data_IF_904853812058
#
_entry.id   IF_904853812058
#
_cell.length_a   1.000
_cell.length_b   1.000
_cell.length_c   1.000
_cell.angle_alpha   90.00
_cell.angle_beta   90.00
_cell.angle_gamma   90.00
#
_symmetry.space_group_name_H-M   'P 1'
#
loop_
_entity.id
_entity.type
_entity.pdbx_description
1 polymer ?
#
# COMPACT_ATOMS: atom_id res chain seq x y z
N UNK A 1 18.26 3.57 -5.78
CA UNK A 1 17.78 2.05 -4.83
C UNK A 1 16.99 2.03 -3.94
N UNK A 2 16.15 1.05 -3.62
CA UNK A 2 15.07 0.96 -2.59
C UNK A 2 15.24 -0.58 -1.89
N UNK A 3 14.29 -0.69 -0.47
CA UNK A 3 14.62 -2.01 0.26
C UNK A 3 13.23 -1.84 0.76
N UNK A 4 12.38 -2.94 0.21
CA UNK A 4 13.21 -4.19 -0.48
C UNK A 4 13.24 -3.93 -1.77
N UNK A 5 13.76 -4.80 -3.01
CA UNK A 5 13.95 -4.35 -4.38
C UNK A 5 12.80 -4.53 -4.77
N UNK A 6 12.40 -2.98 -5.56
CA UNK A 6 11.52 -3.31 -6.79
C UNK A 6 11.18 -4.54 -7.59
N UNK A 7 10.55 -5.08 -7.76
CA UNK A 7 10.37 -6.22 -9.25
C UNK A 7 10.34 -5.64 -10.35
N UNK A 8 10.14 -4.41 -10.39
CA UNK A 8 10.27 -3.42 -11.67
C UNK A 8 10.42 -1.82 -11.83
N UNK A 9 11.21 -0.93 -12.18
CA UNK A 9 11.33 0.18 -11.91
C UNK A 9 11.50 0.82 -13.66
N UNK A 10 10.82 1.83 -13.51
CA UNK A 10 10.53 2.59 -14.51
C UNK A 10 11.40 4.31 -14.30
N UNK A 11 12.61 4.64 -14.60
CA UNK A 11 13.74 5.67 -14.25
C UNK A 11 13.50 7.25 -15.29
N UNK A 12 13.94 7.46 -13.71
CA UNK A 12 14.39 8.90 -14.18
C UNK A 12 14.38 9.90 -15.11
N UNK A 13 12.82 10.15 -15.37
CA UNK A 13 12.75 10.94 -15.83
C UNK A 13 12.72 12.51 -15.67
N UNK A 14 12.83 13.24 -16.50
CA UNK A 14 13.51 14.41 -16.12
C UNK A 14 12.57 15.92 -15.03
N UNK A 15 12.68 16.00 -14.62
CA UNK A 15 12.21 17.07 -13.67
C UNK A 15 11.38 16.12 -12.68
N UNK A 16 10.24 17.22 -11.78
CA UNK A 16 9.40 16.85 -10.55
C UNK A 16 8.25 16.33 -11.66
N UNK A 17 7.34 14.78 -11.98
CA UNK A 17 6.85 14.43 -13.09
C UNK A 17 5.09 14.38 -11.58
N UNK A 18 5.58 14.50 -10.50
CA UNK A 18 4.43 14.20 -9.49
C UNK A 18 4.10 15.65 -9.32
N UNK A 19 2.58 15.96 -10.23
CA UNK A 19 2.02 17.26 -10.08
C UNK A 19 0.78 17.23 -11.19
N UNK A 20 -0.16 17.66 -11.20
CA UNK A 20 -0.93 17.79 -12.23
C UNK A 20 -1.56 18.47 -13.55
N UNK A 21 -0.50 18.72 -14.01
CA UNK A 21 -0.48 19.16 -15.42
C UNK A 21 -0.91 18.49 -16.41
N UNK A 22 -1.13 18.54 -17.58
CA UNK A 22 -1.50 17.62 -18.85
C UNK A 22 -0.19 17.25 -19.24
N UNK A 23 0.85 17.57 -19.27
CA UNK A 23 2.29 16.77 -20.18
C UNK A 23 2.59 15.93 -18.56
N UNK A 24 2.93 16.58 -17.46
CA UNK A 24 3.32 15.89 -15.93
C UNK A 24 2.04 14.01 -16.43
N UNK A 25 0.80 13.96 -16.35
CA UNK A 25 -0.15 13.28 -15.88
C UNK A 25 0.10 12.49 -17.35
N UNK A 26 0.50 12.88 -18.34
CA UNK A 26 1.37 12.03 -19.43
C UNK A 26 2.39 11.37 -19.73
N UNK A 27 3.29 11.90 -19.08
CA UNK A 27 4.74 11.28 -18.37
C UNK A 27 4.53 10.54 -17.53
N UNK A 28 3.71 10.66 -16.16
CA UNK A 28 3.21 9.53 -15.42
C UNK A 28 2.66 8.53 -15.83
N UNK A 29 1.69 8.60 -16.91
CA UNK A 29 1.28 7.36 -17.24
C UNK A 29 2.17 6.68 -18.36
N UNK A 30 3.24 7.33 -19.12
CA UNK A 30 4.46 6.50 -19.50
C UNK A 30 5.09 6.11 -18.67
N UNK A 31 5.41 6.53 -17.75
CA UNK A 31 6.55 6.09 -16.22
C UNK A 31 5.41 4.60 -15.87
N UNK A 32 4.47 5.08 -15.24
CA UNK A 32 3.83 3.82 -14.87
C UNK A 32 3.38 2.66 -15.98
N UNK A 33 2.88 3.15 -17.01
CA UNK A 33 3.22 1.78 -17.99
C UNK A 33 4.03 1.05 -18.24
N UNK A 34 5.61 1.31 -18.45
CA UNK A 34 6.30 0.84 -18.53
C UNK A 34 7.09 -0.07 -17.28
N UNK A 35 6.41 -0.04 -16.16
CA UNK A 35 6.44 -0.98 -15.38
C UNK A 35 6.21 -2.20 -15.84
N UNK A 36 4.68 -2.43 -16.75
CA UNK A 36 4.51 -3.37 -16.76
C UNK A 36 3.36 -3.93 -15.58
N UNK A 37 3.07 -3.49 -15.14
CA UNK A 37 1.64 -3.14 -14.10
C UNK A 37 0.54 -3.85 -14.44
N UNK A 38 -0.49 -4.68 -13.52
CA UNK A 38 -1.59 -4.95 -13.99
C UNK A 38 -2.68 -3.02 -14.02
N UNK A 39 -1.88 -2.71 -13.31
CA UNK A 39 -2.78 -1.28 -13.14
C UNK A 39 -2.40 -0.42 -13.80
N UNK A 40 -2.92 0.34 -14.76
CA UNK A 40 -2.90 1.46 -15.64
C UNK A 40 -3.28 2.99 -14.85
N UNK A 41 -2.24 3.96 -14.99
CA UNK A 41 -2.83 5.02 -14.32
C UNK A 41 -3.57 5.95 -15.51
N UNK A 42 -4.89 6.10 -15.14
CA UNK A 42 -5.97 7.11 -16.59
C UNK A 42 -6.33 8.26 -16.38
N UNK A 43 -4.86 9.00 -15.66
CA UNK A 43 -4.71 9.95 -15.65
C UNK A 43 -5.57 11.08 -14.93
N UNK A 44 -6.66 10.66 -13.75
CA UNK A 44 -7.00 11.14 -12.38
C UNK A 44 -5.73 11.07 -11.29
N UNK A 45 -4.88 12.44 -11.44
CA UNK A 45 -4.15 12.87 -10.41
C UNK A 45 -4.14 13.48 -8.98
N UNK A 46 -6.11 14.34 -8.89
CA UNK A 46 -6.36 14.13 -7.40
C UNK A 46 -6.34 13.46 -6.31
N UNK A 47 -6.61 11.83 -6.74
CA UNK A 47 -6.64 10.69 -5.90
C UNK A 47 -5.09 10.42 -5.93
N UNK A 48 -4.20 10.78 -6.79
CA UNK A 48 -3.01 9.82 -6.48
C UNK A 48 -1.90 11.22 -5.56
N UNK A 49 -2.67 12.87 -5.71
CA UNK A 49 -2.07 13.60 -4.92
C UNK A 49 -2.41 13.79 -3.51
N UNK A 50 -3.70 13.32 -2.80
CA UNK A 50 -4.24 12.57 -1.75
C UNK A 50 -3.07 11.85 -0.81
N UNK A 51 -2.53 11.19 -1.85
CA UNK A 51 -1.10 9.79 -1.31
C UNK A 51 0.25 10.54 -1.22
N UNK A 52 -0.01 12.22 -1.11
CA UNK A 52 1.90 12.30 -1.66
C UNK A 52 2.23 12.62 -0.09
N UNK A 53 3.40 12.21 0.17
CA UNK A 53 4.37 12.23 1.04
C UNK A 53 5.21 13.78 0.52
N UNK A 54 5.09 14.45 1.48
CA UNK A 54 7.02 15.54 0.92
C UNK A 54 8.00 15.31 2.38
N UNK A 55 7.61 14.42 3.36
CA UNK A 55 9.35 13.99 3.91
C UNK A 55 9.46 12.08 4.32
N UNK A 56 10.47 12.01 4.76
CA UNK A 56 10.44 10.81 4.99
C UNK A 56 10.39 10.66 6.38
N UNK A 57 9.84 9.25 6.96
CA UNK A 57 10.14 8.86 8.12
C UNK A 57 11.58 8.34 8.21
N UNK A 58 12.45 8.38 9.60
CA UNK A 58 13.36 8.29 10.04
C UNK A 58 14.26 8.15 8.55
N UNK A 59 14.48 9.64 8.43
CA UNK A 59 15.04 10.23 7.30
C UNK A 59 15.93 8.92 6.01
N UNK A 60 14.66 7.99 5.73
CA UNK A 60 14.98 7.29 4.90
C UNK A 60 13.41 6.39 4.16
N UNK A 61 12.40 6.21 5.30
CA UNK A 61 11.29 5.34 4.71
C UNK A 61 10.50 6.30 4.38
N UNK A 62 9.96 5.93 2.65
CA UNK A 62 8.40 6.19 2.53
C UNK A 62 7.39 5.60 3.40
N UNK A 63 6.81 6.23 3.98
CA UNK A 63 5.22 5.78 5.07
C UNK A 63 4.63 6.60 4.24
N UNK A 64 3.39 5.98 3.77
CA UNK A 64 2.25 6.27 3.45
C UNK A 64 0.89 6.28 4.59
N UNK A 65 1.40 6.24 5.63
CA UNK A 65 0.25 5.45 6.80
C UNK A 65 -1.07 4.77 6.37
N UNK A 66 -0.27 4.51 5.56
CA UNK A 66 -1.40 2.50 5.36
C UNK A 66 -0.30 1.55 5.01
N UNK A 67 -0.82 0.21 4.97
CA UNK A 67 0.05 -0.67 5.01
C UNK A 67 -0.54 -1.14 3.48
N UNK A 68 1.09 -1.43 2.62
CA UNK A 68 1.26 -1.49 1.35
C UNK A 68 0.63 -2.80 1.12
N UNK A 69 -0.03 -3.91 0.35
CA UNK A 69 0.06 -5.00 0.02
C UNK A 69 0.18 -5.14 -1.74
N UNK A 70 0.24 -6.41 -2.24
CA UNK A 70 0.08 -7.13 -3.29
C UNK A 70 0.75 -6.52 -4.80
N UNK A 71 0.64 -6.26 -6.02
CA UNK A 71 0.97 -4.93 -6.77
C UNK A 71 1.12 -3.43 -6.24
N UNK A 72 2.26 -3.12 -5.76
CA UNK A 72 2.20 -1.77 -5.09
C UNK A 72 3.34 -0.84 -6.22
N UNK A 73 2.33 0.71 -6.61
CA UNK A 73 2.76 1.32 -7.43
C UNK A 73 3.38 2.48 -6.69
N UNK A 74 4.90 3.20 -6.78
CA UNK A 74 5.26 4.11 -5.81
C UNK A 74 6.38 4.72 -6.70
N UNK A 75 5.91 6.53 -7.18
CA UNK A 75 6.85 7.23 -7.32
C UNK A 75 7.52 7.84 -6.65
N UNK A 76 8.63 8.35 -6.56
CA UNK A 76 9.29 9.65 -5.75
C UNK A 76 10.07 10.74 -6.71
N UNK A 77 10.19 11.98 -6.38
CA UNK A 77 10.92 12.86 -7.26
C UNK A 77 12.58 13.28 -6.08
N UNK A 78 13.43 13.34 -7.11
CA UNK A 78 14.67 14.07 -6.52
C UNK A 78 15.09 15.08 -7.06
N UNK A 79 14.99 16.47 -6.68
CA UNK A 79 15.63 17.52 -6.86
C UNK A 79 16.96 18.24 -6.71
N UNK A 80 17.83 17.20 -6.82
CA UNK A 80 18.96 17.66 -6.59
C UNK A 80 19.89 16.39 -6.56
N UNK A 81 19.79 15.18 -7.41
CA UNK A 81 20.97 14.28 -7.55
C UNK A 81 21.84 14.68 -8.04
N UNK A 82 22.85 13.87 -7.41
CA UNK A 82 24.34 14.21 -7.62
C UNK A 82 24.42 13.97 -9.02
N UNK A 83 25.24 14.52 -9.84
CA UNK A 83 25.48 13.94 -11.48
C UNK A 83 24.35 14.49 -12.60
N UNK A 84 24.61 14.28 -13.65
CA UNK A 84 23.91 14.55 -14.81
C UNK A 84 22.60 14.63 -14.67
N UNK A 85 21.90 13.80 -13.79
CA UNK A 85 20.82 13.66 -13.55
C UNK A 85 19.74 14.54 -12.82
N UNK A 86 20.15 15.41 -11.80
CA UNK A 86 20.35 16.40 -11.62
C UNK A 86 19.03 16.25 -10.97
N UNK A 87 17.96 16.72 -11.74
CA UNK A 87 16.44 16.76 -11.01
C UNK A 87 15.52 15.97 -11.90
N UNK A 88 15.44 14.56 -11.04
CA UNK A 88 14.68 12.86 -12.05
C UNK A 88 13.36 12.27 -10.66
N UNK A 89 12.78 12.45 -11.33
CA UNK A 89 11.31 11.05 -11.06
C UNK A 89 11.27 9.83 -11.29
N UNK A 90 11.10 8.94 -10.54
CA UNK A 90 11.72 7.87 -10.75
C UNK A 90 10.25 6.89 -10.03
N UNK A 91 9.84 5.48 -10.74
CA UNK A 91 8.82 4.95 -10.86
C UNK A 91 9.17 3.61 -10.17
N UNK A 92 8.22 2.70 -9.59
CA UNK A 92 8.90 1.14 -8.66
C UNK A 92 7.62 0.40 -8.68
N UNK A 93 7.29 -0.93 -9.03
CA UNK A 93 6.62 -1.62 -9.25
C UNK A 93 6.98 -2.77 -7.46
N UNK A 94 6.63 -2.43 -6.53
CA UNK A 94 6.75 -3.73 -5.58
C UNK A 94 5.44 -4.69 -5.79
N UNK A 95 5.82 -6.24 -5.12
CA UNK A 95 5.21 -7.04 -4.90
C UNK A 95 4.54 -7.13 -3.31
N UNK A 96 4.42 -6.81 -2.46
CA UNK A 96 4.19 -6.99 -1.11
C UNK A 96 3.73 -8.39 -0.55
N UNK A 97 2.79 -9.09 -1.63
CA UNK A 97 1.64 -9.61 -1.16
C UNK A 97 0.96 -9.93 -0.46
N UNK A 98 0.51 -10.98 0.29
CA UNK A 98 -0.38 -10.65 1.55
C UNK A 98 0.20 -10.45 2.84
N UNK A 99 1.33 -10.60 2.88
CA UNK A 99 1.83 -10.10 4.48
C UNK A 99 2.13 -8.57 4.50
N UNK A 100 2.35 -8.09 3.54
CA UNK A 100 2.48 -6.29 3.62
C UNK A 100 3.25 -5.85 3.90
N UNK A 101 3.57 -4.49 3.63
CA UNK A 101 4.39 -3.88 4.39
C UNK A 101 4.20 -2.59 4.78
N UNK A 102 4.61 -2.04 6.14
CA UNK A 102 4.39 -0.62 6.36
C UNK A 102 4.84 0.82 5.46
N UNK A 103 5.98 0.05 5.06
CA UNK A 103 7.15 1.38 4.20
C UNK A 103 8.17 0.67 3.44
N UNK A 104 8.41 1.90 2.91
CA UNK A 104 9.78 1.04 1.84
C UNK A 104 10.85 2.29 2.31
N UNK A 105 11.90 1.51 2.18
CA UNK A 105 13.30 2.18 2.59
C UNK A 105 14.32 2.84 1.13
N UNK A 106 14.10 4.23 1.10
CA UNK A 106 15.13 4.09 0.41
C UNK A 106 16.92 4.04 1.04
N UNK A 107 17.64 3.84 -0.23
CA UNK A 107 19.14 3.63 0.01
C UNK A 107 19.47 4.96 0.05
N UNK A 108 19.26 5.64 -0.99
CA UNK A 108 19.75 7.06 -0.99
C UNK A 108 19.05 7.66 -1.39
N UNK A 109 19.07 8.69 -0.51
CA UNK A 109 18.04 10.17 0.25
C UNK A 109 17.74 11.38 -0.33
N UNK A 110 19.62 11.28 -1.17
CA UNK A 110 19.73 12.37 -1.65
C UNK A 110 19.06 13.48 -2.67
N UNK A 111 18.39 14.47 -2.48
CA UNK A 111 17.43 15.20 -3.27
C UNK A 111 16.03 15.01 -3.15
N UNK A 112 15.66 14.03 -2.09
CA UNK A 112 14.06 13.48 -2.31
C UNK A 112 13.68 14.95 -1.72
N UNK A 113 12.62 14.89 -2.72
CA UNK A 113 11.31 15.79 -2.63
C UNK A 113 9.83 15.65 -1.91
N UNK A 114 9.28 14.27 -2.99
CA UNK A 114 8.13 14.22 -2.97
C UNK A 114 8.14 12.56 -3.22
N UNK A 115 6.86 11.63 -3.05
CA UNK A 115 6.52 10.45 -3.08
C UNK A 115 4.98 10.60 -3.49
N UNK A 116 4.86 9.19 -4.40
CA UNK A 116 3.21 9.29 -4.38
C UNK A 116 2.89 7.86 -4.39
N UNK A 117 1.63 7.72 -3.78
CA UNK A 117 1.45 5.84 -4.06
C UNK A 117 0.04 6.02 -5.03
N UNK A 118 -0.01 5.33 -6.45
CA UNK A 118 -0.44 5.09 -7.31
C UNK A 118 -1.50 3.86 -7.26
N UNK A 119 -0.74 2.82 -6.05
CA UNK A 119 -2.29 1.87 -6.08
C UNK A 119 -1.22 0.95 -4.99
N UNK A 120 -2.05 -0.01 -4.69
CA UNK A 120 -1.72 -0.65 -3.48
C UNK A 120 -2.64 -1.89 -3.35
N UNK A 121 -2.49 -3.24 -3.17
CA UNK A 121 -3.03 -4.00 -3.52
C UNK A 121 -4.42 -4.46 -2.33
N UNK A 122 -4.90 -4.92 -2.10
CA UNK A 122 -6.14 -5.23 -1.32
C UNK A 122 -5.52 -6.18 0.14
N UNK A 123 -5.60 -6.15 0.81
CA UNK A 123 -4.74 -6.82 2.05
C UNK A 123 -5.90 -7.99 2.29
N UNK A 124 -5.56 -9.20 3.20
CA UNK A 124 -6.25 -10.63 3.09
C UNK A 124 -7.20 -10.22 4.10
N UNK A 125 -8.62 -9.68 3.48
CA UNK A 125 -9.59 -9.62 4.98
C UNK A 125 -10.03 -11.23 4.95
N UNK A 126 -10.32 -11.77 5.79
CA UNK A 126 -10.82 -12.83 6.46
C UNK A 126 -12.23 -13.32 5.34
N UNK A 127 -12.01 -14.65 4.70
CA UNK A 127 -12.97 -14.27 3.80
C UNK A 127 -14.40 -14.76 4.59
N UNK A 128 -15.92 -14.28 3.95
CA UNK A 128 -17.11 -14.55 4.59
C UNK A 128 -17.55 -15.90 5.14
N UNK A 129 -16.62 -16.87 5.35
CA UNK A 129 -16.43 -18.33 6.04
C UNK A 129 -16.32 -17.61 7.21
N UNK A 130 -15.01 -17.01 7.25
CA UNK A 130 -14.28 -17.21 8.22
C UNK A 130 -15.40 -16.69 9.44
N UNK A 131 -16.03 -14.67 9.05
CA UNK A 131 -16.64 -14.71 10.08
C UNK A 131 -18.15 -15.03 10.42
N UNK A 132 -18.47 -16.15 9.56
CA UNK A 132 -19.80 -17.12 9.58
C UNK A 132 -19.19 -17.98 10.71
N UNK A 133 -18.14 -18.84 10.53
CA UNK A 133 -17.71 -20.04 11.34
C UNK A 133 -17.22 -19.11 12.94
N UNK A 134 -16.88 -18.08 13.10
CA UNK A 134 -16.77 -16.89 14.17
C UNK A 134 -18.11 -16.39 14.60
N UNK A 135 -19.00 -16.47 13.87
CA UNK A 135 -20.48 -16.03 14.85
C UNK A 135 -21.06 -17.50 15.10
N UNK A 136 -21.13 -18.40 14.44
CA UNK A 136 -21.48 -20.11 14.25
C UNK A 136 -20.78 -20.48 15.85
N UNK A 137 -19.70 -19.99 16.13
CA UNK A 137 -18.83 -20.56 17.57
C UNK A 137 -19.23 -20.12 18.24
N UNK A 138 -19.58 -18.68 18.39
CA UNK A 138 -20.06 -17.99 19.41
C UNK A 138 -21.29 -18.36 20.04
N UNK A 139 -22.27 -18.38 18.97
CA UNK A 139 -23.97 -18.59 18.77
C UNK A 139 -23.77 -20.23 19.69
N UNK A 140 -23.53 -20.93 19.53
CA UNK A 140 -22.92 -22.49 19.71
C UNK A 140 -22.76 -22.79 20.83
N UNK A 141 -21.61 -21.56 21.48
CA UNK A 141 -21.12 -21.73 22.73
C UNK A 141 -22.10 -21.26 24.00
N UNK A 142 -22.49 -19.90 23.18
CA UNK A 142 -23.76 -19.02 23.29
C UNK A 142 -24.96 -20.15 24.23
N UNK A 143 -25.55 -20.77 23.27
CA UNK A 143 -26.54 -21.69 23.16
C UNK A 143 -26.20 -22.79 24.35
N UNK A 144 -25.11 -23.81 24.81
CA UNK A 144 -24.65 -24.45 25.39
C UNK A 144 -24.85 -23.96 26.66
N UNK A 145 -24.11 -23.02 26.45
CA UNK A 145 -24.24 -21.87 28.26
C UNK A 145 -25.55 -21.81 28.27
N UNK A 146 -27.11 -21.32 27.67
CA UNK A 146 -28.29 -21.24 28.18
C UNK A 146 -28.60 -22.60 28.74
N UNK A 147 -28.67 -23.94 27.40
CA UNK A 147 -28.69 -25.33 27.92
C UNK A 147 -28.85 -25.34 29.01
N UNK A 148 -27.37 -25.73 29.31
CA UNK A 148 -26.96 -26.30 30.82
C UNK A 148 -27.56 -25.49 32.21
N UNK A 149 -27.71 -24.18 31.53
CA UNK A 149 -28.00 -23.62 33.34
C UNK A 149 -30.31 -23.71 33.54
N UNK A 150 -30.52 -24.69 32.56
CA UNK A 150 -32.08 -25.12 32.26
C UNK A 150 -32.18 -26.69 32.91
N UNK A 151 -30.88 -27.14 32.50
CA UNK A 151 -30.86 -28.98 33.25
C UNK A 151 -30.54 -28.80 34.64
N UNK A 152 -29.78 -28.20 35.57
CA UNK A 152 -29.44 -27.82 36.61
C UNK A 152 -30.68 -27.46 37.47
N UNK A 153 -31.77 -27.35 37.30
CA UNK A 153 -32.88 -26.88 38.72
C UNK A 153 -33.59 -27.82 39.00
N UNK A 154 -33.51 -29.45 38.43
CA UNK A 154 -34.04 -30.57 39.07
C UNK A 154 -33.31 -31.34 39.94
N UNK A 155 -33.19 -30.73 41.27
CA UNK A 155 -32.98 -31.59 42.40
C UNK A 155 -34.67 -31.96 43.00
N UNK A 156 -34.97 -33.26 42.67
CA UNK A 156 -36.18 -34.04 43.38
C UNK A 156 -35.78 -34.30 45.11
N UNK A 157 -36.08 -33.60 45.86
CA UNK A 157 -36.45 -34.43 47.15
C UNK A 157 -37.05 -35.18 47.39
N UNK A 158 -36.72 -36.30 47.53
CA UNK A 158 -37.25 -37.39 48.17
C UNK A 158 -37.06 -37.84 49.62
#
# INVERSE_FOLDING_TARGET
>A
MVSPNATACSGYYEGNLLGGSADKRADQATGVAALGATYTFDGDWDTVEDTKIEALVNGNLLDFGTMLYGQTIIAAHFGNVAGPAGNVTAFWLFDFGTAGASSVALNNTQGFSNAVLYTTGAGAVPEPSVWMLLILAFGAIGYAMRASKGARGRVACA
#
